data_IF_430353338360
#
_entry.id   IF_430353338360
#
_cell.length_a   1.000
_cell.length_b   1.000
_cell.length_c   1.000
_cell.angle_alpha   90.00
_cell.angle_beta   90.00
_cell.angle_gamma   90.00
#
_symmetry.space_group_name_H-M   'P 1'
#
loop_
_entity.id
_entity.type
_entity.pdbx_description
1 polymer ?
#
# COMPACT_ATOMS: atom_id res chain seq x y z
N UNK A 1 20.46 3.70 1.06
CA UNK A 1 20.35 4.44 0.35
C UNK A 1 18.99 4.60 -0.54
N UNK A 2 18.63 6.25 -0.75
CA UNK A 2 17.44 6.41 -1.03
C UNK A 2 16.82 5.68 -2.51
N UNK A 3 15.54 5.84 -2.79
CA UNK A 3 14.99 4.99 -3.76
C UNK A 3 13.78 5.52 -4.08
N UNK A 4 13.58 6.28 -5.35
CA UNK A 4 12.38 7.24 -5.57
C UNK A 4 11.56 5.82 -6.54
N UNK A 5 10.41 5.92 -6.41
CA UNK A 5 9.14 4.77 -7.05
C UNK A 5 8.16 5.52 -8.11
N UNK A 6 8.56 5.28 -9.42
CA UNK A 6 7.55 5.84 -10.31
C UNK A 6 5.92 6.04 -9.82
N UNK A 7 5.40 6.46 -10.71
CA UNK A 7 3.95 6.16 -10.99
C UNK A 7 3.38 5.31 -11.08
N UNK A 8 2.24 4.80 -10.62
CA UNK A 8 1.28 3.64 -11.14
C UNK A 8 1.65 2.27 -10.56
N UNK A 9 2.19 1.59 -11.25
CA UNK A 9 2.32 0.80 -11.18
C UNK A 9 2.95 0.01 -9.49
N UNK A 10 4.30 0.35 -9.27
CA UNK A 10 4.94 0.74 -8.26
C UNK A 10 4.18 0.82 -6.81
N UNK A 11 3.03 1.18 -7.21
CA UNK A 11 1.71 0.95 -5.89
C UNK A 11 1.49 -0.66 -5.57
N UNK A 12 2.70 -1.52 -6.24
CA UNK A 12 3.04 -2.48 -5.55
C UNK A 12 3.32 -2.88 -4.04
N UNK A 13 3.99 -1.73 -3.89
CA UNK A 13 4.58 -1.18 -2.63
C UNK A 13 3.11 -0.68 -1.73
N UNK A 14 2.16 -0.40 -1.73
CA UNK A 14 1.44 -0.05 -0.89
C UNK A 14 0.58 -1.39 -0.78
N UNK A 15 0.59 -2.42 -1.65
CA UNK A 15 -0.42 -3.51 -1.54
C UNK A 15 0.30 -4.09 -0.71
N UNK A 16 2.05 -4.37 -0.67
CA UNK A 16 2.35 -5.07 0.16
C UNK A 16 2.63 -4.69 1.25
N UNK A 17 3.01 -3.42 1.18
CA UNK A 17 3.57 -2.95 3.18
C UNK A 17 2.41 -2.72 3.81
N UNK A 18 0.96 -2.66 3.46
CA UNK A 18 0.06 -1.87 4.27
C UNK A 18 -1.78 -2.49 3.76
N UNK A 19 -1.58 -2.29 2.41
CA UNK A 19 -2.47 -3.07 1.82
C UNK A 19 -2.68 -4.94 2.17
N UNK A 20 -2.55 -6.10 2.60
CA UNK A 20 -2.81 -7.13 3.13
C UNK A 20 -2.81 -6.65 4.53
N UNK A 21 -1.91 -6.07 5.10
CA UNK A 21 -1.68 -6.21 6.33
C UNK A 21 -2.98 -5.18 7.35
N UNK A 22 -4.11 -4.62 6.41
CA UNK A 22 -4.82 -3.99 6.77
C UNK A 22 -6.66 -4.82 5.74
N UNK A 23 -5.94 -6.18 5.80
CA UNK A 23 -7.37 -6.70 5.79
C UNK A 23 -8.04 -7.20 6.91
N UNK A 24 -9.11 -7.30 7.76
CA UNK A 24 -9.80 -7.42 8.16
C UNK A 24 -9.74 -8.66 8.91
N UNK A 25 -9.28 -9.87 8.65
CA UNK A 25 -9.94 -10.99 8.59
C UNK A 25 -8.24 -11.06 9.45
N UNK A 26 -6.48 -10.96 9.31
CA UNK A 26 -5.64 -10.83 10.18
C UNK A 26 -5.62 -9.82 10.94
N UNK A 27 -6.54 -9.12 11.29
CA UNK A 27 -6.02 -7.99 12.12
C UNK A 27 -7.72 -8.43 13.54
N UNK A 28 -8.65 -8.97 13.03
CA UNK A 28 -9.28 -9.41 14.02
C UNK A 28 -8.87 -10.61 14.65
N UNK A 29 -7.83 -11.42 13.82
CA UNK A 29 -6.90 -12.76 14.81
C UNK A 29 -6.12 -11.95 15.33
N UNK A 30 -5.87 -10.80 15.42
CA UNK A 30 -4.32 -10.23 16.00
C UNK A 30 -3.12 -11.13 15.24
N UNK A 31 -3.00 -11.24 14.15
CA UNK A 31 -1.34 -11.90 13.89
C UNK A 31 -0.94 -10.68 12.89
N UNK A 32 -1.67 -9.33 11.83
CA UNK A 32 -1.47 -8.41 11.41
C UNK A 32 -0.70 -7.65 12.41
N UNK A 33 0.54 -7.22 12.31
CA UNK A 33 1.09 -6.24 12.53
C UNK A 33 0.39 -4.96 13.18
N UNK A 34 -0.71 -4.58 12.26
CA UNK A 34 -0.92 -3.83 12.36
C UNK A 34 -2.78 -3.65 13.58
N UNK A 35 -2.91 -4.81 14.10
CA UNK A 35 -3.74 -5.10 14.84
C UNK A 35 -3.87 -4.56 16.41
N UNK A 36 -4.55 -3.94 16.74
CA UNK A 36 -4.67 -2.55 17.76
C UNK A 36 -3.92 -1.25 17.17
N UNK A 37 -3.80 -0.94 16.46
CA UNK A 37 -3.10 0.08 16.10
C UNK A 37 -4.28 1.07 15.32
N UNK A 38 -5.60 1.01 15.96
CA UNK A 38 -6.34 2.32 15.25
C UNK A 38 -6.15 3.34 15.87
N UNK A 39 -6.26 4.48 15.03
CA UNK A 39 -5.79 5.91 15.73
C UNK A 39 -4.05 6.13 16.06
N UNK A 40 -3.15 4.66 15.52
CA UNK A 40 -1.85 5.39 15.62
C UNK A 40 -0.97 5.77 14.75
N UNK A 41 0.06 6.40 14.60
CA UNK A 41 0.57 6.85 13.66
C UNK A 41 1.93 5.92 13.28
N UNK A 42 1.27 5.28 11.84
CA UNK A 42 1.56 3.85 11.16
C UNK A 42 2.20 4.44 9.73
N UNK A 43 2.55 5.85 9.11
CA UNK A 43 2.95 6.21 8.00
C UNK A 43 2.83 7.44 8.29
N UNK A 44 3.89 8.47 7.07
CA UNK A 44 4.53 9.77 7.39
C UNK A 44 3.19 10.51 7.23
N UNK A 45 3.18 11.85 8.24
CA UNK A 45 1.86 12.42 8.00
C UNK A 45 1.97 12.81 6.38
N UNK A 46 2.54 12.43 5.24
CA UNK A 46 2.39 12.88 4.04
C UNK A 46 1.40 11.77 3.47
N UNK A 47 1.41 10.74 3.94
CA UNK A 47 0.24 9.82 3.39
C UNK A 47 -1.01 9.44 3.56
N UNK A 48 -1.91 9.62 2.93
CA UNK A 48 -3.16 9.07 2.86
C UNK A 48 -3.42 7.88 1.81
N UNK A 49 -3.31 6.43 2.11
CA UNK A 49 -4.28 5.59 2.06
C UNK A 49 -5.39 4.94 1.93
N UNK A 50 -5.72 4.87 0.23
CA UNK A 50 -7.26 4.14 0.26
C UNK A 50 -7.18 2.96 -0.44
N UNK A 51 -8.59 2.41 -0.43
CA UNK A 51 -9.39 1.36 -1.56
C UNK A 51 -10.39 2.26 -1.71
N UNK A 52 -10.15 1.83 -2.77
CA UNK A 52 -11.33 2.65 -3.65
C UNK A 52 -12.08 1.41 -4.78
N UNK A 53 -13.54 1.07 -4.61
CA UNK A 53 -13.69 -0.20 -5.15
C UNK A 53 -14.79 0.61 -6.22
N UNK A 54 -15.02 1.83 -6.08
CA UNK A 54 -15.85 2.77 -6.87
C UNK A 54 -15.66 3.31 -8.42
N UNK A 55 -13.99 3.30 -8.95
CA UNK A 55 -13.08 3.73 -9.77
C UNK A 55 -14.13 3.41 -11.24
N UNK A 56 -14.78 4.12 -11.72
CA UNK A 56 -15.61 3.52 -13.15
C UNK A 56 -14.75 2.62 -14.21
N UNK A 57 -14.30 1.62 -15.12
CA UNK A 57 -13.88 1.64 -16.24
C UNK A 57 -12.94 0.77 -15.44
N UNK A 58 -12.45 0.82 -13.64
CA UNK A 58 -11.15 0.16 -13.56
C UNK A 58 -11.42 -1.41 -13.02
N UNK A 59 -9.87 -2.14 -13.55
CA UNK A 59 -9.94 -3.70 -13.12
C UNK A 59 -10.53 -3.91 -11.71
N UNK A 60 -9.78 -3.29 -10.63
CA UNK A 60 -10.20 -3.60 -9.31
C UNK A 60 -11.26 -3.33 -9.14
N UNK A 61 -12.56 -2.36 -9.61
CA UNK A 61 -13.22 -1.96 -9.17
C UNK A 61 -14.59 -3.04 -8.63
N UNK A 62 -15.49 -2.84 -8.29
CA UNK A 62 -16.58 -3.56 -7.56
C UNK A 62 -17.82 -2.25 -7.45
N UNK A 63 -18.84 -2.92 -8.76
CA UNK A 63 -19.95 -2.39 -8.03
C UNK A 63 -20.68 -2.89 -6.98
N UNK A 64 -20.82 -3.81 -6.59
CA UNK A 64 -21.07 -4.76 -5.87
C UNK A 64 -20.06 -5.58 -5.35
N UNK A 65 -19.42 -6.12 -4.38
CA UNK A 65 -18.42 -7.51 -3.58
C UNK A 65 -19.35 -8.73 -3.99
N UNK A 66 -18.55 -9.67 -3.68
CA UNK A 66 -19.51 -10.82 -4.05
C UNK A 66 -20.45 -11.32 -2.60
N UNK A 67 -20.64 -10.21 -1.76
CA UNK A 67 -21.39 -10.79 -1.01
C UNK A 67 -22.47 -9.82 -0.71
N UNK A 68 -23.03 -8.65 -2.13
CA UNK A 68 -23.60 -7.56 -2.13
C UNK A 68 -23.93 -6.43 -1.45
N UNK A 69 -22.48 -6.29 -1.14
CA UNK A 69 -22.41 -4.86 -0.60
C UNK A 69 -21.38 -3.77 -1.75
N UNK A 70 -22.31 -2.93 -1.57
CA UNK A 70 -21.97 -1.63 -2.66
C UNK A 70 -20.49 -1.41 -2.55
N UNK A 71 -19.81 -1.29 -3.88
CA UNK A 71 -18.19 -0.95 -3.83
C UNK A 71 -17.95 0.13 -2.94
N UNK A 72 -17.19 1.04 -2.27
CA UNK A 72 -17.01 2.18 -1.36
C UNK A 72 -15.50 2.79 -1.54
N UNK A 73 -15.28 3.92 -1.25
CA UNK A 73 -14.28 4.83 -0.88
C UNK A 73 -13.83 4.60 0.76
N UNK A 74 -13.12 3.52 0.76
CA UNK A 74 -12.39 3.61 2.00
C UNK A 74 -10.71 4.28 2.41
N UNK A 75 -10.94 5.04 3.28
CA UNK A 75 -9.80 6.02 3.61
C UNK A 75 -9.13 4.78 4.62
N UNK A 76 -8.04 3.89 4.80
CA UNK A 76 -7.24 3.12 5.17
C UNK A 76 -6.30 3.73 6.09
N UNK A 77 -5.89 4.63 5.81
CA UNK A 77 -4.70 5.93 6.22
C UNK A 77 -4.37 7.21 5.66
N UNK A 78 -5.16 7.79 7.07
CA UNK A 78 -5.50 9.30 6.45
C UNK A 78 -3.61 10.48 7.48
N UNK A 79 -3.33 11.11 6.84
CA UNK A 79 -2.16 11.51 7.27
C UNK A 79 -0.97 11.10 8.01
N UNK A 80 -1.01 9.71 7.79
CA UNK A 80 -0.40 9.02 8.46
C UNK A 80 -0.59 8.10 9.46
N UNK A 81 -2.19 8.27 9.99
CA UNK A 81 -3.04 7.90 11.08
C UNK A 81 -3.78 6.57 10.56
N UNK A 82 -3.77 5.35 11.12
CA UNK A 82 -4.44 4.17 11.05
C UNK A 82 -5.94 4.65 11.28
N UNK A 83 -6.86 4.46 10.06
CA UNK A 83 -8.43 4.77 10.19
C UNK A 83 -9.57 3.56 10.01
N UNK A 84 -8.75 2.62 9.59
CA UNK A 84 -10.19 1.58 8.92
C UNK A 84 -9.17 0.22 8.66
N UNK A 85 -9.92 -0.55 8.57
CA UNK A 85 -9.60 -1.99 7.76
C UNK A 85 -10.25 -1.94 6.91
N UNK A 86 -10.01 -3.42 6.00
CA UNK A 86 -11.33 -3.60 4.46
C UNK A 86 -11.69 -5.05 5.54
N UNK A 87 -12.98 -4.72 5.11
CA UNK A 87 -13.59 -5.68 5.85
C UNK A 87 -14.67 -6.78 4.91
N UNK A 88 -15.09 -7.84 5.08
CA UNK A 88 -16.11 -8.80 4.62
C UNK A 88 -17.28 -8.67 5.65
N UNK A 89 -18.60 -9.49 5.64
CA UNK A 89 -19.33 -9.13 6.63
C UNK A 89 -19.19 -10.04 7.66
N UNK A 90 -18.37 -11.42 7.61
CA UNK A 90 -17.87 -11.92 8.95
C UNK A 90 -17.30 -11.30 9.89
N UNK A 91 -15.92 -10.53 9.52
CA UNK A 91 -15.08 -9.82 10.28
C UNK A 91 -15.92 -8.46 10.70
N UNK A 92 -16.03 -7.79 9.65
CA UNK A 92 -17.14 -6.72 10.22
C UNK A 92 -18.21 -6.76 11.21
N UNK A 93 -18.68 -8.09 11.49
CA UNK A 93 -19.68 -8.10 12.61
C UNK A 93 -18.78 -9.10 13.60
N UNK A 94 -17.78 -9.97 13.66
CA UNK A 94 -17.11 -9.67 15.05
C UNK A 94 -15.89 -9.26 15.23
N UNK A 95 -15.72 -7.76 14.46
CA UNK A 95 -15.28 -6.66 14.76
C UNK A 95 -16.47 -5.61 15.69
N UNK A 96 -17.49 -5.92 15.41
CA UNK A 96 -18.45 -4.75 15.98
C UNK A 96 -18.45 -3.44 14.50
N UNK A 97 -17.98 -3.86 13.26
CA UNK A 97 -18.07 -2.63 12.47
C UNK A 97 -18.91 -2.79 11.06
N UNK A 98 -19.10 -1.48 10.66
CA UNK A 98 -19.88 -1.88 9.07
C UNK A 98 -19.08 -2.83 7.77
N UNK A 99 -19.87 -3.35 6.94
CA UNK A 99 -19.28 -3.83 5.69
C UNK A 99 -18.36 -2.60 4.66
N UNK A 100 -17.15 -3.07 4.15
CA UNK A 100 -16.82 -1.99 3.19
C UNK A 100 -16.80 -2.37 1.66
N UNK A 101 -17.57 -2.87 1.41
CA UNK A 101 -17.49 -3.77 -0.17
C UNK A 101 -16.06 -4.35 -0.44
N UNK A 102 -15.42 -4.77 0.78
CA UNK A 102 -14.61 -5.91 0.58
C UNK A 102 -14.18 -7.28 0.37
N UNK A 103 -15.75 -8.10 0.59
CA UNK A 103 -15.78 -9.44 0.86
C UNK A 103 -15.73 -9.93 -0.92
N UNK A 104 -14.91 -10.47 -0.88
CA UNK A 104 -14.34 -11.13 -2.46
C UNK A 104 -13.92 -12.85 -2.06
N UNK A 105 -14.31 -12.87 -3.15
CA UNK A 105 -14.14 -14.88 -3.28
C UNK A 105 -13.59 -14.91 -4.97
N UNK A 106 -12.52 -15.63 -5.27
CA UNK A 106 -12.36 -15.82 -7.04
C UNK A 106 -13.74 -16.56 -7.28
N UNK A 107 -14.13 -17.82 -6.63
CA UNK A 107 -15.17 -17.98 -7.96
C UNK A 107 -16.50 -18.37 -6.70
N UNK A 108 -17.62 -19.56 -7.06
CA UNK A 108 -18.16 -20.03 -6.21
C UNK A 108 -18.09 -20.84 -5.42
N UNK A 109 -16.41 -21.42 -5.99
CA UNK A 109 -16.47 -22.62 -5.51
C UNK A 109 -15.65 -22.33 -3.51
N UNK A 110 -15.58 -20.69 -3.59
CA UNK A 110 -13.99 -20.49 -2.50
C UNK A 110 -14.77 -19.68 -1.82
N UNK A 111 -14.24 -19.63 -0.28
CA UNK A 111 -14.95 -18.77 0.54
C UNK A 111 -14.53 -17.16 -0.05
N UNK A 112 -15.48 -16.01 0.08
CA UNK A 112 -14.88 -14.86 0.36
C UNK A 112 -14.37 -14.48 1.35
N UNK A 113 -13.55 -13.50 1.74
CA UNK A 113 -12.83 -12.86 2.69
C UNK A 113 -12.32 -11.55 2.18
N UNK A 114 -11.83 -10.43 3.10
CA UNK A 114 -11.69 -9.65 3.19
C UNK A 114 -10.49 -9.30 2.04
N UNK A 115 -11.01 -8.35 0.59
CA UNK A 115 -9.60 -8.37 -0.38
C UNK A 115 -9.80 -6.67 -0.89
N UNK A 116 -8.19 -6.62 -1.10
CA UNK A 116 -8.56 -5.11 -1.59
C UNK A 116 -9.23 -4.59 -2.95
N UNK A 117 -9.24 -3.78 -3.12
CA UNK A 117 -9.70 -3.17 -5.00
C UNK A 117 -8.81 -2.64 -5.51
N UNK A 118 -9.44 -1.79 -5.49
CA UNK A 118 -7.76 -0.59 -6.05
C UNK A 118 -7.20 0.55 -4.87
N UNK A 119 -6.24 -0.29 -4.75
CA UNK A 119 -5.67 0.40 -3.30
C UNK A 119 -4.50 1.15 -4.01
N UNK A 120 -4.33 2.92 -3.30
CA UNK A 120 -3.73 3.88 -3.58
C UNK A 120 -3.36 4.98 -3.00
N UNK A 121 -2.36 5.77 -3.04
CA UNK A 121 -1.80 6.69 -2.48
C UNK A 121 -2.47 7.90 -2.86
N UNK A 122 -3.05 9.34 -2.42
CA UNK A 122 -3.25 10.27 -2.51
C UNK A 122 -2.08 11.15 -3.54
N UNK A 123 -2.30 11.90 -3.96
CA UNK A 123 -0.74 13.31 -4.60
C UNK A 123 -0.75 13.71 -3.56
N UNK A 124 0.93 14.07 -2.81
CA UNK A 124 0.95 15.04 -2.13
C UNK A 124 1.68 16.39 -3.29
N UNK A 125 2.27 17.28 -2.68
CA UNK A 125 2.83 18.59 -3.41
C UNK A 125 4.04 18.52 -3.68
N UNK A 126 4.49 17.81 -4.21
CA UNK A 126 5.78 17.41 -4.51
C UNK A 126 5.94 17.22 -6.00
N UNK A 127 6.39 17.99 -7.02
CA UNK A 127 6.95 17.48 -8.70
C UNK A 127 7.63 16.41 -8.29
N UNK A 128 7.65 15.28 -9.33
CA UNK A 128 8.59 14.41 -9.46
C UNK A 128 9.95 14.53 -9.92
N UNK A 129 10.09 15.83 -10.51
CA UNK A 129 11.69 16.42 -10.93
C UNK A 129 11.84 17.24 -9.82
N UNK A 130 11.57 17.43 -8.66
CA UNK A 130 11.69 17.84 -7.49
C UNK A 130 12.03 16.70 -6.15
N UNK A 131 11.48 15.65 -6.45
CA UNK A 131 11.76 14.12 -5.59
C UNK A 131 12.88 13.97 -5.99
N UNK A 132 13.27 13.74 -7.37
CA UNK A 132 14.78 13.14 -8.12
C UNK A 132 15.65 14.13 -7.99
N UNK A 133 15.80 15.30 -7.67
CA UNK A 133 16.83 16.23 -7.98
C UNK A 133 17.46 16.39 -6.18
N UNK A 134 16.31 16.00 -5.24
CA UNK A 134 16.77 15.76 -3.78
C UNK A 134 17.67 14.64 -3.50
N UNK A 135 18.34 13.91 -4.63
CA UNK A 135 18.61 12.78 -4.03
C UNK A 135 20.04 12.74 -4.54
N UNK A 136 20.88 12.81 -3.87
CA UNK A 136 22.18 12.52 -4.16
C UNK A 136 22.82 11.68 -4.58
N UNK A 137 22.45 10.46 -4.24
CA UNK A 137 22.91 9.09 -4.68
C UNK A 137 21.62 7.97 -4.15
N UNK A 138 21.16 7.52 -5.75
CA UNK A 138 20.34 6.51 -4.60
C UNK A 138 19.49 5.72 -6.31
N UNK A 139 18.32 4.98 -6.22
CA UNK A 139 17.73 4.70 -7.35
C UNK A 139 16.83 5.03 -8.10
N UNK A 140 16.05 5.29 -8.98
CA UNK A 140 15.14 5.28 -9.36
C UNK A 140 14.26 4.29 -10.27
N UNK A 141 13.11 3.76 -9.50
CA UNK A 141 12.43 2.75 -9.94
C UNK A 141 11.25 2.77 -10.35
N UNK A 142 10.78 3.17 -11.83
CA UNK A 142 9.63 3.61 -12.50
C UNK A 142 8.64 2.44 -12.51
N UNK A 143 9.58 1.32 -12.55
CA UNK A 143 8.27 0.16 -13.10
C UNK A 143 8.87 -1.25 -12.17
N UNK A 144 7.92 -2.54 -11.87
CA UNK A 144 7.94 -3.54 -10.90
C UNK A 144 7.00 -4.51 -11.50
N UNK A 145 7.92 -6.00 -11.22
CA UNK A 145 7.49 -6.91 -11.59
C UNK A 145 6.14 -7.56 -10.52
N UNK A 146 6.62 -8.17 -9.72
CA UNK A 146 5.31 -8.36 -9.00
C UNK A 146 6.41 -8.00 -6.83
N UNK A 147 5.68 -8.73 -6.24
CA UNK A 147 6.27 -8.44 -4.55
C UNK A 147 5.31 -9.69 -3.89
N UNK A 148 5.88 -9.79 -2.84
CA UNK A 148 5.60 -10.80 -1.23
C UNK A 148 5.65 -9.93 -0.25
N UNK A 149 4.64 -10.41 0.70
CA UNK A 149 4.74 -9.89 2.23
C UNK A 149 4.44 -10.64 3.04
N UNK A 150 5.45 -10.99 3.97
CA UNK A 150 5.02 -11.18 5.20
C UNK A 150 4.45 -10.47 6.43
N UNK A 151 2.91 -10.61 6.27
CA UNK A 151 2.05 -9.41 7.23
C UNK A 151 2.70 -9.65 8.77
N UNK A 152 2.92 -11.00 9.45
CA UNK A 152 3.40 -10.87 10.13
C UNK A 152 4.85 -10.52 10.95
N UNK A 153 5.95 -10.50 10.23
CA UNK A 153 6.87 -10.08 10.43
C UNK A 153 7.24 -8.42 9.88
N UNK A 154 6.16 -8.59 9.07
CA UNK A 154 5.81 -6.52 8.29
C UNK A 154 7.18 -6.92 7.08
N UNK A 155 7.58 -8.00 6.82
CA UNK A 155 8.51 -7.85 5.69
C UNK A 155 7.80 -7.98 4.22
N UNK A 156 8.76 -7.15 3.68
CA UNK A 156 7.99 -7.48 2.12
C UNK A 156 9.31 -6.72 1.65
N UNK A 157 9.07 -7.58 0.45
CA UNK A 157 10.10 -7.93 -0.91
C UNK A 157 9.88 -7.73 -2.11
N UNK A 158 10.15 -7.22 -3.69
CA UNK A 158 9.78 -6.46 -4.56
C UNK A 158 10.49 -6.36 -5.58
N UNK A 159 10.33 -6.24 -6.73
CA UNK A 159 11.86 -6.75 -8.31
C UNK A 159 11.67 -5.74 -8.98
N UNK A 160 12.38 -4.89 -9.05
CA UNK A 160 12.37 -3.58 -10.35
C UNK A 160 12.18 -4.69 -11.69
N UNK A 161 11.32 -4.11 -11.86
CA UNK A 161 11.33 -4.46 -14.27
C UNK A 161 12.40 -3.60 -14.41
N UNK A 162 12.32 -1.99 -14.08
CA UNK A 162 13.17 -1.44 -14.93
C UNK A 162 13.79 -0.10 -13.44
N UNK A 163 15.04 0.16 -13.50
CA UNK A 163 15.63 0.68 -12.55
C UNK A 163 16.86 1.57 -13.00
N UNK A 164 17.37 2.78 -12.55
CA UNK A 164 18.06 3.87 -13.42
C UNK A 164 19.16 4.12 -11.98
N UNK A 165 20.50 4.54 -11.34
CA UNK A 165 20.95 5.13 -10.65
C UNK A 165 20.13 6.59 -10.49
N UNK A 166 20.25 7.56 -9.27
CA UNK A 166 20.15 8.69 -9.38
C UNK A 166 21.62 9.16 -9.11
N UNK A 167 22.37 10.33 -9.92
CA UNK A 167 23.55 10.76 -9.36
C UNK A 167 23.09 12.53 -9.57
N UNK A 168 23.92 12.86 -8.85
CA UNK A 168 23.48 14.30 -8.43
C UNK A 168 22.19 15.17 -8.30
N UNK A 169 21.03 14.42 -8.25
CA UNK A 169 19.85 14.76 -8.57
C UNK A 169 19.17 14.19 -10.15
N UNK A 170 19.92 13.57 -11.14
CA UNK A 170 19.76 13.42 -12.00
C UNK A 170 19.87 11.83 -12.43
N UNK A 171 18.47 11.33 -13.15
CA UNK A 171 18.69 9.81 -12.93
C UNK A 171 19.81 9.84 -14.42
N UNK A 172 20.64 8.50 -13.94
CA UNK A 172 21.68 8.54 -14.97
C UNK A 172 20.97 6.94 -15.88
N UNK A 173 22.64 6.06 -15.50
CA UNK A 173 22.40 4.82 -15.41
C UNK A 173 21.44 3.57 -15.31
N UNK A 174 21.08 3.00 -16.46
CA UNK A 174 20.21 2.12 -16.26
C UNK A 174 21.08 0.70 -15.40
N UNK A 175 19.95 -0.01 -14.45
CA UNK A 175 20.90 -0.72 -13.39
C UNK A 175 19.78 -2.43 -13.65
N UNK A 176 20.61 -3.48 -13.54
CA UNK A 176 19.81 -4.76 -13.60
C UNK A 176 19.07 -4.62 -12.73
N UNK A 177 17.74 -5.52 -12.86
CA UNK A 177 16.73 -5.47 -11.38
C UNK A 177 17.69 -6.07 -10.31
N UNK A 178 16.73 -5.69 -9.42
CA UNK A 178 17.25 -5.85 -8.09
C UNK A 178 15.78 -6.26 -7.11
N UNK A 179 16.04 -7.32 -6.43
CA UNK A 179 14.91 -7.51 -5.20
C UNK A 179 15.15 -5.97 -4.14
N UNK A 180 14.37 -5.62 -3.83
CA UNK A 180 14.68 -4.62 -2.89
C UNK A 180 13.48 -4.92 -1.90
N UNK A 181 14.31 -5.39 -0.60
CA UNK A 181 13.51 -5.74 0.95
C UNK A 181 13.38 -4.85 1.72
N UNK A 182 12.39 -4.73 2.52
CA UNK A 182 12.10 -3.80 3.15
C UNK A 182 11.02 -4.24 4.52
N UNK A 183 11.26 -3.55 5.70
CA UNK A 183 10.41 -3.98 7.10
C UNK A 183 9.72 -3.48 7.85
N UNK A 184 8.76 -3.13 8.09
CA UNK A 184 8.32 -2.54 8.86
C UNK A 184 8.34 -3.23 10.33
N UNK A 185 9.52 -2.16 10.90
CA UNK A 185 10.12 -2.23 12.22
C UNK A 185 9.06 -1.66 12.96
N UNK A 186 8.44 -2.56 14.20
CA UNK A 186 7.21 -2.32 15.29
C UNK A 186 8.18 -1.08 16.39
N UNK A 187 9.06 -1.08 16.13
CA UNK A 187 9.71 -0.38 17.85
C UNK A 187 10.77 1.01 17.18
N UNK A 188 10.15 1.72 16.48
CA UNK A 188 10.83 3.20 16.42
C UNK A 188 9.55 4.15 16.47
N UNK A 189 9.55 5.22 17.57
CA UNK A 189 8.81 6.31 18.01
C UNK A 189 9.28 7.47 16.68
N UNK A 190 9.84 7.19 15.37
CA UNK A 190 9.64 8.09 14.09
C UNK A 190 9.15 7.01 13.07
N UNK A 191 8.00 6.80 12.74
CA UNK A 191 7.71 6.33 11.50
C UNK A 191 8.08 7.30 10.75
N UNK A 192 9.35 7.68 9.68
CA UNK A 192 9.78 8.21 8.87
C UNK A 192 9.88 7.74 7.88
N UNK A 193 9.32 6.78 7.57
CA UNK A 193 9.26 5.62 6.23
C UNK A 193 8.99 6.40 5.17
N UNK A 194 8.04 7.00 5.25
CA UNK A 194 7.66 7.63 3.82
C UNK A 194 7.87 8.68 3.24
N UNK A 195 8.80 9.56 3.30
CA UNK A 195 9.34 10.52 3.15
C UNK A 195 10.36 10.75 2.83
N UNK A 196 11.63 10.10 3.43
CA UNK A 196 12.86 9.93 3.50
C UNK A 196 13.57 9.13 2.52
N UNK A 197 12.90 7.90 2.19
CA UNK A 197 12.97 7.08 1.31
C UNK A 197 12.78 6.58 -0.16
N UNK A 198 11.30 6.86 0.19
CA UNK A 198 10.65 7.02 -1.17
C UNK A 198 9.92 8.03 -1.41
N UNK A 199 9.96 8.27 -2.54
CA UNK A 199 8.84 9.51 -2.80
C UNK A 199 8.09 9.07 -4.50
N UNK A 200 7.03 9.35 -4.51
CA UNK A 200 6.13 9.28 -5.24
C UNK A 200 5.54 9.90 -6.47
N UNK A 201 6.41 9.53 -7.96
CA UNK A 201 5.94 10.15 -9.07
C UNK A 201 4.23 10.27 -9.25
N UNK A 202 3.87 11.47 -9.57
CA UNK A 202 2.23 11.50 -9.96
C UNK A 202 1.64 10.39 -10.89
N UNK A 203 0.35 9.95 -10.91
CA UNK A 203 -0.28 9.73 -12.55
C UNK A 203 -1.11 10.78 -12.85
#
# INVERSE_FOLDING_TARGET
MPVVLGAGWPGVLLHEAVGHGLEGDFNRRGTSVFSGQMGQLVASELCTVVDDGTLQGRRGSLAIDDEGVPGQYNVLIENGILKGYMQDKLNARLMGVAPTGNGRRESYAHLPMPRMTNTYMLAGKSTPEDIIASVEYGLYAPNFGGGQVDITSGKFVFSTSEAYLIENGRVTKPVKGATLIVQVLRRCSRFRWWATIWRWIRA
#
